data_IF_444465249900
#
_entry.id   IF_444465249900
#
_cell.length_a   1.000
_cell.length_b   1.000
_cell.length_c   1.000
_cell.angle_alpha   90.00
_cell.angle_beta   90.00
_cell.angle_gamma   90.00
#
_symmetry.space_group_name_H-M   'P 1'
#
loop_
_entity.id
_entity.type
_entity.pdbx_description
1 polymer ?
#
# COMPACT_ATOMS: atom_id res chain seq x y z
N UNK A 1 19.03 -12.82 11.90
CA UNK A 1 19.18 -11.35 11.35
C UNK A 1 17.90 -10.63 11.87
N UNK A 2 18.36 -9.74 12.71
CA UNK A 2 17.00 -8.67 12.64
C UNK A 2 16.52 -7.78 11.85
N UNK A 3 15.43 -8.23 11.20
CA UNK A 3 14.55 -7.80 9.87
C UNK A 3 13.95 -6.65 10.03
N UNK A 4 14.40 -5.43 9.74
CA UNK A 4 13.73 -4.30 9.98
C UNK A 4 12.44 -4.19 8.73
N UNK A 5 11.19 -4.03 9.38
CA UNK A 5 9.80 -4.02 8.38
C UNK A 5 9.80 -2.36 8.62
N UNK A 6 9.29 -2.30 7.17
CA UNK A 6 8.85 -0.82 6.91
C UNK A 6 7.54 -0.89 6.05
N UNK A 7 5.94 -0.31 6.57
CA UNK A 7 5.27 -0.20 5.85
C UNK A 7 5.21 0.26 4.85
N UNK A 8 4.56 0.26 3.64
CA UNK A 8 4.13 0.67 2.51
C UNK A 8 2.88 0.93 2.33
N UNK A 9 2.63 2.32 1.83
CA UNK A 9 1.76 2.71 1.56
C UNK A 9 1.46 3.57 -0.11
N UNK A 10 0.39 3.48 -0.55
CA UNK A 10 0.50 4.53 -1.46
C UNK A 10 0.55 6.56 -1.16
N UNK A 11 1.23 7.03 -1.89
CA UNK A 11 1.49 8.27 -1.85
C UNK A 11 0.34 9.47 -1.73
N UNK A 12 -1.21 8.59 -1.67
CA UNK A 12 -2.27 9.64 -2.09
C UNK A 12 -2.06 10.57 -0.55
N UNK A 13 -2.90 12.00 -0.86
CA UNK A 13 -2.76 12.77 0.27
C UNK A 13 -3.29 12.58 1.57
N UNK A 14 -4.43 11.71 1.28
CA UNK A 14 -5.39 10.97 2.47
C UNK A 14 -4.42 10.32 3.33
N UNK A 15 -3.18 9.51 2.82
CA UNK A 15 -2.17 8.52 3.47
C UNK A 15 -1.04 9.17 4.20
N UNK A 16 -1.34 10.88 4.01
CA UNK A 16 -0.34 11.60 4.49
C UNK A 16 -1.05 12.69 4.90
N UNK A 17 -2.14 12.73 5.70
CA UNK A 17 -2.88 13.55 6.96
C UNK A 17 -2.57 13.56 7.89
N UNK A 18 -2.26 14.75 8.87
CA UNK A 18 -1.64 14.51 10.29
C UNK A 18 -1.53 13.77 11.27
N UNK A 19 -3.38 13.48 10.86
CA UNK A 19 -3.45 12.47 11.75
C UNK A 19 -2.98 10.82 11.67
N UNK A 20 -2.63 10.44 10.63
CA UNK A 20 -2.22 9.14 9.73
C UNK A 20 -0.63 9.18 10.14
N UNK A 21 0.34 10.49 9.91
CA UNK A 21 1.30 10.37 10.10
C UNK A 21 1.89 10.53 11.66
N UNK A 22 1.20 10.73 12.76
CA UNK A 22 0.70 10.89 14.35
C UNK A 22 0.85 9.74 14.71
N UNK A 23 -0.16 8.82 14.20
CA UNK A 23 -0.43 6.97 14.31
C UNK A 23 0.76 6.91 14.35
N UNK A 24 1.40 7.24 12.83
CA UNK A 24 2.75 6.16 12.91
C UNK A 24 4.01 6.09 13.35
N UNK A 25 4.24 7.96 13.76
CA UNK A 25 5.04 8.07 15.00
C UNK A 25 5.29 7.24 16.00
N UNK A 26 3.75 7.57 16.69
CA UNK A 26 3.26 6.92 17.67
C UNK A 26 3.63 5.70 18.29
N UNK A 27 3.29 4.92 17.11
CA UNK A 27 3.82 3.41 17.06
C UNK A 27 4.98 3.30 16.25
N UNK A 28 5.80 3.83 16.40
CA UNK A 28 7.43 3.58 15.62
C UNK A 28 7.01 3.07 14.21
N UNK A 29 6.01 3.42 13.48
CA UNK A 29 5.82 2.27 12.13
C UNK A 29 6.80 2.95 11.30
N UNK A 30 7.96 2.33 10.31
CA UNK A 30 8.84 2.88 9.24
C UNK A 30 7.81 2.99 8.60
N UNK A 31 7.25 4.25 7.86
CA UNK A 31 7.17 3.98 6.44
C UNK A 31 8.31 3.70 5.44
N UNK A 32 7.87 2.99 4.19
CA UNK A 32 8.64 2.85 3.31
C UNK A 32 9.03 4.08 2.16
N UNK A 33 10.07 4.74 1.79
CA UNK A 33 9.81 6.20 1.07
C UNK A 33 9.84 5.57 -0.57
N UNK A 34 8.73 6.11 -0.49
CA UNK A 34 8.47 6.04 -2.34
C UNK A 34 8.09 7.21 -3.33
N UNK A 35 8.35 6.77 -4.57
CA UNK A 35 8.23 8.03 -5.58
C UNK A 35 6.48 8.03 -5.83
N UNK A 36 6.23 9.44 -5.90
CA UNK A 36 4.84 9.75 -6.06
C UNK A 36 4.07 9.62 -7.24
N UNK A 37 3.01 8.71 -7.55
CA UNK A 37 2.63 8.47 -8.79
C UNK A 37 3.51 7.54 -9.64
N UNK A 38 3.78 6.49 -8.64
CA UNK A 38 3.86 4.77 -9.17
C UNK A 38 3.38 4.15 -9.26
N UNK A 39 2.08 3.98 -9.83
CA UNK A 39 1.11 3.11 -9.92
C UNK A 39 1.36 1.34 -10.55
N UNK A 40 2.75 1.79 -11.37
CA UNK A 40 3.46 0.36 -11.62
C UNK A 40 4.14 -0.12 -10.61
N UNK A 41 4.41 0.17 -9.40
CA UNK A 41 5.24 -0.45 -8.31
C UNK A 41 4.61 -0.67 -6.98
N UNK A 42 3.18 -0.04 -7.03
CA UNK A 42 2.88 -0.27 -6.11
C UNK A 42 2.20 -1.92 -6.01
N UNK A 43 2.48 -2.42 -4.92
CA UNK A 43 2.05 -4.33 -5.08
C UNK A 43 0.77 -4.30 -4.86
N UNK A 44 0.22 -3.79 -4.55
CA UNK A 44 -1.22 -3.97 -3.79
C UNK A 44 -2.47 -3.99 -5.33
N UNK A 45 -1.34 -3.06 -6.10
CA UNK A 45 -2.50 -3.10 -7.90
C UNK A 45 -2.26 -3.99 -8.47
N UNK A 46 -1.10 -4.50 -8.41
CA UNK A 46 -1.08 -6.54 -8.95
C UNK A 46 -2.02 -7.15 -8.31
N UNK A 47 -1.95 -7.18 -6.51
CA UNK A 47 -2.87 -8.26 -6.53
C UNK A 47 -4.21 -7.96 -6.49
N UNK A 48 -4.40 -6.26 -6.43
CA UNK A 48 -6.10 -6.25 -7.56
C UNK A 48 -6.33 -6.54 -8.40
N UNK A 49 -5.11 -6.43 -9.49
CA UNK A 49 -5.57 -7.16 -11.04
C UNK A 49 -5.99 -8.43 -11.14
N UNK A 50 -4.91 -9.29 -9.83
CA UNK A 50 -4.96 -10.47 -9.92
C UNK A 50 -6.70 -11.09 -9.16
N UNK A 51 -6.78 -10.31 -8.41
CA UNK A 51 -8.16 -10.36 -7.90
C UNK A 51 -9.31 -10.00 -9.05
N UNK A 52 -9.16 -8.81 -9.22
CA UNK A 52 -10.40 -8.70 -10.60
C UNK A 52 -10.89 -9.75 -11.73
N UNK A 53 -9.51 -10.69 -12.00
CA UNK A 53 -9.17 -11.31 -13.06
C UNK A 53 -10.19 -12.78 -12.28
N UNK A 54 -9.96 -12.98 -11.08
CA UNK A 54 -10.71 -14.29 -10.81
C UNK A 54 -12.05 -13.88 -10.62
N UNK A 55 -12.26 -12.84 -9.88
CA UNK A 55 -14.14 -11.90 -9.52
C UNK A 55 -14.97 -12.64 -10.97
N UNK A 56 -13.86 -11.60 -12.22
CA UNK A 56 -14.62 -11.75 -13.78
C UNK A 56 -14.93 -13.09 -13.91
N UNK A 57 -13.99 -14.16 -14.38
CA UNK A 57 -14.10 -15.98 -14.28
C UNK A 57 -15.40 -15.63 -13.63
N UNK A 58 -15.61 -16.44 -12.11
CA UNK A 58 -16.47 -16.42 -11.62
C UNK A 58 -17.80 -15.95 -11.89
N UNK A 59 -17.64 -14.17 -12.34
CA UNK A 59 -19.51 -13.57 -13.07
C UNK A 59 -19.49 -14.44 -14.36
N UNK A 60 -18.56 -14.64 -14.90
CA UNK A 60 -18.74 -15.24 -16.46
C UNK A 60 -19.52 -16.92 -16.47
N UNK A 61 -19.01 -17.64 -15.71
CA UNK A 61 -19.40 -18.80 -15.56
C UNK A 61 -20.78 -19.07 -14.81
#
# INVERSE_FOLDING_TARGET
ANRQFCFQQDNSPIHKARAITDLFEHHNIRILDWPAYSPNINPIENLWAILKGKVEKEVSE
#
